data_IF_220817861381
#
_entry.id   IF_220817861381
#
_cell.length_a   1.000
_cell.length_b   1.000
_cell.length_c   1.000
_cell.angle_alpha   90.00
_cell.angle_beta   90.00
_cell.angle_gamma   90.00
#
_symmetry.space_group_name_H-M   'P 1'
#
loop_
_entity.id
_entity.type
_entity.pdbx_description
1 polymer ?
#
# COMPACT_ATOMS: atom_id res chain seq x y z
N UNK A 1 13.84 12.93 -35.19
CA UNK A 1 12.64 13.22 -34.34
C UNK A 1 11.30 12.27 -34.67
N UNK A 2 10.97 12.23 -33.33
CA UNK A 2 9.92 11.00 -32.85
C UNK A 2 9.00 11.82 -34.12
N UNK A 3 7.87 11.16 -34.38
CA UNK A 3 6.79 11.13 -35.39
C UNK A 3 5.58 11.09 -33.63
N UNK A 4 5.58 12.63 -33.83
CA UNK A 4 4.15 12.53 -32.63
C UNK A 4 2.71 12.30 -33.75
N UNK A 5 2.56 11.79 -34.13
CA UNK A 5 0.84 11.29 -34.98
C UNK A 5 1.30 9.76 -34.75
N UNK A 6 1.93 9.56 -34.42
CA UNK A 6 1.95 7.77 -33.97
C UNK A 6 0.85 7.35 -33.17
N UNK A 7 0.25 6.36 -33.09
CA UNK A 7 -1.33 5.97 -32.27
C UNK A 7 -0.27 4.82 -31.57
N UNK A 8 -0.35 5.21 -30.11
CA UNK A 8 0.01 3.75 -29.16
C UNK A 8 -0.64 2.49 -29.53
N UNK A 9 -0.23 1.16 -29.16
CA UNK A 9 -1.04 0.93 -28.60
C UNK A 9 -2.00 0.40 -27.79
N UNK A 10 -3.05 0.27 -28.56
CA UNK A 10 -4.23 -0.04 -26.86
C UNK A 10 -5.03 -1.04 -26.61
N UNK A 11 -3.83 -2.26 -27.36
CA UNK A 11 -4.07 -3.40 -27.16
C UNK A 11 -3.33 -3.92 -26.40
N UNK A 12 -2.98 -5.43 -25.49
CA UNK A 12 -2.01 -6.38 -24.90
C UNK A 12 -1.64 -6.82 -25.62
N UNK A 13 -0.07 -7.26 -25.72
CA UNK A 13 0.54 -7.75 -26.82
C UNK A 13 0.58 -7.34 -27.98
N UNK A 14 0.56 -5.66 -28.25
CA UNK A 14 0.69 -5.26 -29.52
C UNK A 14 1.92 -4.66 -29.28
N UNK A 15 2.64 -5.05 -30.09
CA UNK A 15 4.26 -4.69 -30.10
C UNK A 15 4.42 -3.24 -30.86
N UNK A 16 5.46 -2.71 -30.46
CA UNK A 16 5.43 -1.40 -31.16
C UNK A 16 7.17 -1.42 -30.98
N UNK A 17 8.18 -1.16 -32.54
CA UNK A 17 9.05 -1.11 -32.61
C UNK A 17 9.97 -0.40 -31.82
N UNK A 18 9.60 1.16 -31.56
CA UNK A 18 10.33 1.68 -30.84
C UNK A 18 9.81 2.07 -29.40
N UNK A 19 8.29 1.32 -28.59
CA UNK A 19 8.27 1.86 -27.16
C UNK A 19 8.02 -0.02 -26.63
N UNK A 20 7.86 -0.74 -27.79
CA UNK A 20 7.93 -2.40 -26.90
C UNK A 20 6.44 -2.95 -26.73
N UNK A 21 6.28 -3.89 -26.25
CA UNK A 21 5.57 -4.43 -25.93
C UNK A 21 4.32 -3.55 -24.90
N UNK A 22 3.10 -3.15 -25.01
CA UNK A 22 1.99 -2.83 -23.70
C UNK A 22 1.50 -3.64 -23.07
N UNK A 23 2.29 -3.71 -21.99
CA UNK A 23 1.58 -4.42 -20.63
C UNK A 23 1.23 -3.50 -19.00
N UNK A 24 0.95 -2.08 -19.13
CA UNK A 24 0.51 -1.45 -18.29
C UNK A 24 0.30 -0.69 -19.04
N UNK A 25 -0.84 0.51 -18.60
CA UNK A 25 -1.18 1.76 -19.09
C UNK A 25 -2.34 2.56 -19.93
N UNK A 26 -2.22 3.00 -20.88
CA UNK A 26 -3.10 3.52 -22.19
C UNK A 26 -3.06 4.84 -22.48
N UNK A 27 -4.30 5.43 -23.30
CA UNK A 27 -4.60 6.77 -23.87
C UNK A 27 -5.02 7.12 -22.44
N UNK A 28 -4.48 8.48 -22.40
CA UNK A 28 -4.75 9.70 -21.59
C UNK A 28 -4.08 9.64 -20.22
N UNK A 29 -2.82 9.09 -19.83
CA UNK A 29 -1.90 9.03 -18.87
C UNK A 29 -2.22 8.63 -17.29
N UNK A 30 -1.51 7.26 -17.58
CA UNK A 30 -1.56 6.71 -15.77
C UNK A 30 -0.65 5.82 -16.02
N UNK A 31 -0.11 6.03 -14.29
CA UNK A 31 1.30 5.50 -13.78
C UNK A 31 2.38 6.04 -14.20
N UNK A 32 3.09 6.26 -13.89
CA UNK A 32 4.58 6.15 -14.26
C UNK A 32 5.43 5.75 -12.82
N UNK A 33 7.11 6.03 -13.70
CA UNK A 33 7.68 4.61 -12.29
C UNK A 33 7.32 3.28 -12.06
N UNK A 34 7.25 2.91 -13.19
CA UNK A 34 6.73 1.29 -13.43
C UNK A 34 8.00 0.37 -12.31
N UNK A 35 7.65 -0.42 -11.67
CA UNK A 35 8.48 -1.43 -11.64
C UNK A 35 8.55 -2.68 -11.93
N UNK A 36 8.67 -4.10 -12.17
CA UNK A 36 8.49 -4.92 -11.96
C UNK A 36 9.37 -5.75 -11.54
N UNK A 37 9.03 -6.73 -10.24
CA UNK A 37 9.94 -8.13 -9.91
C UNK A 37 8.95 -8.99 -9.88
N UNK A 38 10.25 -10.48 -9.63
CA UNK A 38 9.47 -11.68 -9.86
C UNK A 38 9.59 -12.03 -8.34
N UNK A 39 8.56 -12.81 -7.98
CA UNK A 39 8.31 -13.18 -6.85
C UNK A 39 8.50 -15.10 -6.63
N UNK A 40 9.37 -15.81 -6.62
CA UNK A 40 9.68 -17.07 -6.69
C UNK A 40 8.77 -17.97 -5.62
N UNK A 41 8.38 -17.68 -4.43
CA UNK A 41 7.38 -17.89 -3.41
C UNK A 41 6.05 -17.95 -3.70
N UNK A 42 5.71 -16.38 -4.23
CA UNK A 42 4.51 -16.65 -4.87
C UNK A 42 4.00 -17.07 -6.48
N UNK A 43 5.13 -16.98 -7.27
CA UNK A 43 5.24 -17.20 -8.61
C UNK A 43 4.59 -16.32 -9.42
N UNK A 44 4.72 -15.08 -8.53
CA UNK A 44 3.84 -13.77 -9.56
C UNK A 44 5.21 -13.02 -9.79
N UNK A 45 5.34 -12.23 -10.76
CA UNK A 45 5.42 -11.08 -11.05
C UNK A 45 4.51 -9.93 -10.68
N UNK A 46 5.01 -8.86 -9.77
CA UNK A 46 4.33 -7.61 -8.97
C UNK A 46 4.83 -6.79 -9.96
N UNK A 47 3.53 -5.81 -10.59
CA UNK A 47 3.63 -4.90 -11.09
C UNK A 47 3.14 -3.41 -10.20
N UNK A 48 4.45 -2.64 -9.70
CA UNK A 48 4.43 -1.29 -8.99
C UNK A 48 4.16 0.15 -9.73
N UNK A 49 2.95 0.69 -9.76
CA UNK A 49 3.15 2.30 -10.42
C UNK A 49 2.69 3.42 -9.86
N UNK A 50 3.35 4.58 -9.61
CA UNK A 50 2.49 5.86 -9.10
C UNK A 50 1.88 6.38 -10.42
N UNK A 51 0.46 6.41 -9.47
CA UNK A 51 -0.41 7.41 -10.05
C UNK A 51 -0.71 8.50 -9.45
N UNK A 52 -1.29 8.88 -9.87
CA UNK A 52 -1.90 10.48 -9.71
C UNK A 52 -1.24 11.84 -9.33
N UNK A 53 -1.03 12.87 -9.37
CA UNK A 53 -0.51 14.38 -9.69
C UNK A 53 0.58 14.15 -8.42
N UNK A 54 2.11 14.74 -8.56
CA UNK A 54 3.01 15.22 -7.68
C UNK A 54 2.78 17.19 -8.15
N UNK A 55 1.83 17.68 -7.33
CA UNK A 55 2.14 19.07 -7.75
C UNK A 55 2.76 19.89 -6.38
N UNK A 56 2.78 20.66 -6.43
CA UNK A 56 4.10 21.37 -5.52
C UNK A 56 3.39 22.01 -4.38
N UNK A 57 2.02 21.99 -4.37
CA UNK A 57 1.13 22.81 -3.46
C UNK A 57 0.48 21.96 -2.77
N UNK A 58 0.16 21.95 -1.26
CA UNK A 58 -0.83 21.25 -0.42
C UNK A 58 -1.96 20.71 -0.74
N UNK A 59 -2.35 21.32 -1.69
CA UNK A 59 -4.06 20.93 -2.09
C UNK A 59 -4.17 19.82 -3.21
N UNK A 60 -2.75 19.50 -4.01
CA UNK A 60 -2.96 18.78 -5.08
C UNK A 60 -2.08 17.29 -5.25
N UNK A 61 -2.08 17.60 -4.40
CA UNK A 61 -0.55 15.91 -4.34
C UNK A 61 -1.02 14.91 -3.51
N UNK A 62 -1.52 14.00 -4.28
CA UNK A 62 -2.31 12.46 -4.26
C UNK A 62 -1.36 11.90 -5.11
N UNK A 63 0.13 11.51 -4.78
CA UNK A 63 0.60 10.99 -5.48
C UNK A 63 0.64 9.64 -4.65
N UNK A 64 -0.10 7.96 -5.39
CA UNK A 64 0.01 6.87 -4.61
C UNK A 64 0.79 5.62 -6.04
N UNK A 65 1.06 4.85 -4.88
CA UNK A 65 1.68 3.25 -5.46
C UNK A 65 0.36 2.50 -5.95
N UNK A 66 0.35 1.88 -6.85
CA UNK A 66 -0.77 0.80 -7.23
C UNK A 66 0.09 -0.45 -7.48
N UNK A 67 -0.51 -1.69 -6.99
CA UNK A 67 0.09 -2.56 -7.16
C UNK A 67 -0.71 -3.77 -7.94
N UNK A 68 -0.11 -4.69 -9.34
CA UNK A 68 -0.76 -5.52 -10.07
C UNK A 68 0.03 -6.59 -9.98
N UNK A 69 -0.90 -7.66 -10.71
CA UNK A 69 0.15 -9.17 -11.02
C UNK A 69 0.00 -9.86 -12.06
N UNK A 70 1.05 -10.60 -12.42
CA UNK A 70 0.86 -11.38 -13.46
C UNK A 70 1.70 -12.82 -13.35
N UNK A 71 1.30 -14.08 -13.67
CA UNK A 71 2.03 -15.15 -13.74
C UNK A 71 3.08 -15.47 -14.77
N UNK A 72 3.01 -14.23 -15.99
CA UNK A 72 3.70 -13.79 -16.98
C UNK A 72 4.62 -12.38 -17.42
N UNK A 73 5.76 -12.17 -17.17
CA UNK A 73 6.07 -10.84 -17.01
C UNK A 73 5.30 -10.18 -18.23
N UNK A 74 4.89 -10.62 -19.61
CA UNK A 74 4.64 -9.56 -20.21
C UNK A 74 2.67 -9.18 -19.94
N UNK A 75 2.48 -10.06 -19.07
CA UNK A 75 0.85 -10.26 -18.72
C UNK A 75 -0.10 -10.81 -18.82
N UNK A 76 -1.11 -10.78 -18.44
CA UNK A 76 -1.77 -9.34 -18.02
C UNK A 76 -1.86 -9.22 -16.68
N UNK A 77 -1.21 -8.50 -16.69
CA UNK A 77 -1.32 -7.65 -15.14
C UNK A 77 -3.24 -6.78 -14.84
N UNK A 78 -3.17 -7.94 -13.60
CA UNK A 78 -4.40 -7.67 -12.60
C UNK A 78 -4.14 -7.30 -11.33
N UNK A 79 -5.25 -6.29 -10.95
CA UNK A 79 -5.36 -6.19 -9.39
C UNK A 79 -6.31 -7.22 -8.74
N UNK A 80 -6.81 -7.46 -7.31
CA UNK A 80 -7.17 -7.99 -6.63
C UNK A 80 -8.76 -7.77 -7.22
N UNK A 81 -9.66 -7.09 -7.67
CA UNK A 81 -10.68 -6.74 -8.56
C UNK A 81 -10.38 -7.94 -10.00
N UNK A 82 -9.39 -8.14 -10.28
CA UNK A 82 -9.22 -8.30 -11.64
C UNK A 82 -9.20 -7.41 -12.97
N UNK A 83 -9.46 -6.20 -12.25
CA UNK A 83 -9.13 -5.47 -13.27
C UNK A 83 -7.89 -5.25 -14.08
N UNK A 84 -7.66 -4.89 -15.23
CA UNK A 84 -6.25 -5.03 -16.12
C UNK A 84 -5.63 -3.33 -16.00
N UNK A 85 -4.35 -3.66 -15.95
CA UNK A 85 -3.14 -2.52 -15.89
C UNK A 85 -3.61 -2.04 -16.56
N UNK A 86 -4.13 -2.21 -17.78
CA UNK A 86 -4.08 -1.15 -19.55
C UNK A 86 -5.53 -0.97 -19.17
N UNK A 87 -5.33 0.55 -19.48
CA UNK A 87 -6.75 1.08 -19.43
C UNK A 87 -6.05 2.12 -20.98
N UNK A 88 -7.01 2.14 -21.79
CA UNK A 88 -7.32 2.67 -23.14
C UNK A 88 -8.41 3.95 -23.15
N UNK A 89 -9.10 3.66 -22.25
CA UNK A 89 -9.88 5.13 -22.18
C UNK A 89 -9.41 6.43 -22.49
N UNK A 90 -10.11 7.14 -23.07
CA UNK A 90 -9.29 8.71 -23.10
C UNK A 90 -9.70 8.98 -21.21
N UNK A 91 -8.68 10.14 -20.88
CA UNK A 91 -9.16 10.11 -19.41
C UNK A 91 -9.36 9.35 -18.57
N UNK A 92 -8.77 8.52 -18.50
CA UNK A 92 -9.75 7.00 -17.29
C UNK A 92 -9.54 7.08 -15.56
N UNK A 93 -10.98 7.17 -15.54
CA UNK A 93 -10.83 6.71 -13.98
C UNK A 93 -10.26 5.81 -13.51
N UNK A 94 -9.15 6.35 -12.75
CA UNK A 94 -7.82 5.44 -11.91
C UNK A 94 -8.18 5.18 -10.63
N UNK A 95 -9.68 5.73 -10.21
CA UNK A 95 -9.82 5.07 -8.94
C UNK A 95 -9.99 3.61 -8.57
N UNK A 96 -10.52 3.42 -9.45
CA UNK A 96 -10.45 1.78 -9.61
C UNK A 96 -9.70 1.31 -10.07
N UNK A 97 -8.39 1.33 -10.49
CA UNK A 97 -7.24 0.80 -10.83
C UNK A 97 -6.05 0.45 -10.12
N UNK A 98 -5.90 -1.29 -9.68
CA UNK A 98 -5.21 -1.16 -9.68
C UNK A 98 -5.57 -1.07 -7.29
N UNK A 99 -4.46 -2.44 -6.85
CA UNK A 99 -4.24 -1.87 -5.53
C UNK A 99 -4.19 -0.57 -4.41
N UNK A 100 -4.89 0.00 -3.80
CA UNK A 100 -3.35 0.90 -3.37
C UNK A 100 -3.21 0.64 -2.41
N UNK A 101 -2.07 0.56 -2.32
CA UNK A 101 -1.09 0.56 -1.12
C UNK A 101 -1.00 1.00 -0.25
N UNK A 102 -1.23 2.37 -0.31
CA UNK A 102 -1.23 3.38 0.98
C UNK A 102 -1.36 4.72 0.07
N UNK A 103 -2.08 5.80 1.10
CA UNK A 103 -2.13 7.12 0.85
C UNK A 103 -1.87 8.24 1.49
N UNK A 104 -1.82 9.53 1.28
CA UNK A 104 -1.68 10.35 2.69
C UNK A 104 -1.82 9.79 3.99
N UNK A 105 -1.27 9.90 4.63
CA UNK A 105 -1.83 9.15 5.98
C UNK A 105 -1.04 9.75 7.07
N UNK A 106 -1.50 9.92 8.67
CA UNK A 106 -1.19 9.86 9.92
C UNK A 106 -1.91 9.13 11.04
N UNK A 107 -0.77 8.64 11.53
CA UNK A 107 -1.07 8.20 12.73
C UNK A 107 -1.19 9.33 13.88
N UNK A 108 -2.36 9.37 14.56
CA UNK A 108 -2.51 10.82 15.72
C UNK A 108 -1.39 9.86 16.54
N UNK A 109 -1.10 9.18 17.49
CA UNK A 109 -0.28 8.87 18.29
C UNK A 109 1.28 9.47 18.17
N UNK A 110 1.22 8.95 17.07
CA UNK A 110 3.01 9.57 16.59
C UNK A 110 3.12 11.51 17.04
N UNK A 111 2.08 12.32 17.32
CA UNK A 111 1.99 13.50 17.03
C UNK A 111 2.47 13.58 18.95
N UNK A 112 1.86 13.06 19.94
CA UNK A 112 2.62 12.92 21.41
C UNK A 112 3.75 12.69 21.77
N UNK A 113 4.64 12.30 20.92
CA UNK A 113 5.81 12.20 21.53
C UNK A 113 7.31 12.87 20.42
N UNK A 114 6.87 13.61 20.58
CA UNK A 114 8.02 14.56 20.10
C UNK A 114 8.97 14.59 18.85
N UNK A 115 9.70 15.17 18.74
CA UNK A 115 11.03 15.28 17.25
C UNK A 115 11.22 14.18 16.39
N UNK A 116 10.46 13.50 15.94
CA UNK A 116 11.01 12.64 14.68
C UNK A 116 9.66 13.78 13.75
N UNK A 117 10.27 15.08 13.40
CA UNK A 117 9.94 15.75 12.91
C UNK A 117 8.95 15.93 11.74
N UNK A 118 9.39 14.53 10.72
CA UNK A 118 8.61 14.27 9.93
C UNK A 118 7.86 13.24 9.80
N UNK A 119 7.48 12.12 10.33
CA UNK A 119 6.58 11.12 10.40
C UNK A 119 5.61 11.79 11.19
N UNK A 120 5.59 12.11 12.36
CA UNK A 120 4.58 13.12 13.46
C UNK A 120 3.65 14.04 12.69
N UNK A 121 4.59 14.48 11.08
CA UNK A 121 3.31 15.32 9.91
C UNK A 121 2.66 14.26 9.46
N UNK A 122 2.69 13.13 9.58
CA UNK A 122 2.25 12.57 8.18
C UNK A 122 2.63 12.22 7.03
N UNK A 123 2.89 11.05 6.25
CA UNK A 123 3.25 10.65 4.92
C UNK A 123 2.30 11.25 3.85
N UNK A 124 2.89 11.85 3.15
CA UNK A 124 2.72 12.17 1.91
C UNK A 124 3.06 11.88 0.66
N UNK A 125 1.96 11.86 -0.72
CA UNK A 125 2.86 11.60 -1.78
C UNK A 125 3.69 10.88 -1.99
N UNK A 126 3.68 9.27 -1.70
CA UNK A 126 4.36 7.62 -1.73
C UNK A 126 4.30 7.98 -2.75
N UNK A 127 5.64 7.75 -3.54
CA UNK A 127 5.60 6.88 -4.68
C UNK A 127 6.99 6.29 -5.86
N UNK A 128 7.04 6.26 -7.01
CA UNK A 128 8.61 6.14 -7.69
C UNK A 128 9.17 5.44 -7.28
N UNK A 129 8.31 4.18 -7.10
CA UNK A 129 9.26 3.16 -5.93
C UNK A 129 9.82 2.42 -6.71
N UNK A 130 10.99 1.66 -6.50
CA UNK A 130 11.48 0.11 -6.66
C UNK A 130 11.35 -0.53 -5.53
N UNK A 131 11.16 -2.73 -5.75
CA UNK A 131 10.80 -3.18 -5.29
C UNK A 131 12.35 -3.80 -4.72
N UNK A 132 12.31 -5.14 -3.91
CA UNK A 132 13.41 -5.59 -3.19
C UNK A 132 13.02 -6.87 -2.86
N UNK A 133 13.43 -7.83 -3.44
CA UNK A 133 13.58 -9.40 -3.05
C UNK A 133 14.89 -10.17 -2.49
N UNK A 134 14.87 -10.03 -0.83
CA UNK A 134 16.29 -10.20 -0.66
C UNK A 134 16.61 -12.11 -0.80
N UNK A 135 17.76 -12.31 -0.96
CA UNK A 135 17.94 -13.93 -0.99
C UNK A 135 17.64 -14.67 0.41
N UNK A 136 17.08 -14.30 1.09
CA UNK A 136 16.72 -14.59 2.51
C UNK A 136 14.83 -15.02 1.95
N UNK A 137 14.37 -14.39 1.20
CA UNK A 137 13.08 -14.08 0.91
C UNK A 137 12.21 -12.78 1.26
N UNK A 138 12.89 -12.25 2.06
CA UNK A 138 12.83 -10.45 2.48
C UNK A 138 12.59 -10.24 1.85
N UNK A 139 11.10 -9.16 1.62
CA UNK A 139 10.65 -8.22 0.55
C UNK A 139 10.41 -6.82 0.97
N UNK A 140 10.71 -5.85 0.34
CA UNK A 140 10.76 -4.40 0.93
C UNK A 140 10.49 -3.28 -0.73
N UNK A 141 9.89 -2.82 -0.34
CA UNK A 141 9.27 -1.42 -1.20
C UNK A 141 10.15 -0.34 -0.05
N UNK A 142 10.69 0.13 -1.66
CA UNK A 142 11.64 1.66 -1.67
C UNK A 142 10.93 2.64 -2.61
N UNK A 143 10.78 3.74 -1.89
CA UNK A 143 9.89 4.46 -2.10
C UNK A 143 10.31 6.08 -1.65
N UNK A 144 10.14 7.13 -2.31
CA UNK A 144 10.26 8.23 -1.79
C UNK A 144 9.07 8.74 -1.30
N UNK A 145 8.53 9.62 -0.16
CA UNK A 145 8.15 9.83 0.22
C UNK A 145 8.07 11.15 0.51
N UNK A 146 6.99 12.48 1.07
CA UNK A 146 7.22 14.05 1.38
C UNK A 146 6.30 13.78 2.66
N UNK A 147 6.38 14.44 3.51
CA UNK A 147 5.92 15.02 4.97
C UNK A 147 5.33 16.21 5.18
N UNK A 148 3.84 15.96 5.53
CA UNK A 148 2.83 17.21 5.45
C UNK A 148 3.35 18.41 6.51
N UNK A 149 4.51 18.87 6.13
CA UNK A 149 5.31 20.16 6.73
C UNK A 149 5.24 21.33 5.73
N UNK A 150 5.69 22.66 6.51
CA UNK A 150 5.65 23.52 5.89
C UNK A 150 6.90 24.08 4.24
N UNK A 151 7.78 22.84 4.40
CA UNK A 151 8.80 22.73 3.45
C UNK A 151 8.92 21.13 2.73
N UNK A 152 7.95 20.79 2.73
CA UNK A 152 7.65 19.66 2.09
C UNK A 152 8.78 18.43 2.22
N UNK A 153 9.64 18.54 3.41
CA UNK A 153 10.71 17.82 3.01
C UNK A 153 10.13 16.31 2.54
N UNK A 154 11.30 15.46 1.50
CA UNK A 154 11.18 14.08 0.80
C UNK A 154 12.27 13.53 1.07
N UNK A 155 12.37 12.53 1.86
CA UNK A 155 13.12 10.95 1.87
C UNK A 155 12.97 9.87 1.05
N UNK A 156 13.49 9.17 1.55
CA UNK A 156 13.65 7.81 1.23
C UNK A 156 12.88 6.95 2.40
N UNK A 157 11.85 5.95 2.22
CA UNK A 157 11.28 5.17 3.16
C UNK A 157 11.30 3.58 2.23
N UNK A 158 11.77 2.83 3.60
CA UNK A 158 11.96 1.15 3.47
C UNK A 158 11.05 0.39 3.89
N UNK A 159 9.63 0.26 3.44
CA UNK A 159 8.67 -0.41 4.07
C UNK A 159 8.83 -2.38 3.52
N UNK A 160 9.10 -2.99 4.88
CA UNK A 160 8.76 -4.13 4.57
C UNK A 160 7.24 -4.37 4.27
N UNK A 161 7.24 -5.75 3.06
CA UNK A 161 6.21 -6.30 2.62
C UNK A 161 6.26 -7.84 2.83
N UNK A 162 4.71 -8.39 3.57
CA UNK A 162 4.36 -9.78 3.49
C UNK A 162 3.82 -10.08 2.60
N UNK A 163 4.03 -11.12 2.24
CA UNK A 163 2.33 -12.10 1.02
C UNK A 163 1.15 -12.47 2.38
N UNK A 164 0.28 -12.05 1.83
CA UNK A 164 -1.65 -12.52 2.54
C UNK A 164 -1.14 -13.73 1.98
N UNK A 165 -2.45 -14.77 2.53
CA UNK A 165 -2.79 -15.93 1.58
C UNK A 165 -2.87 -16.18 0.55
N UNK A 166 -3.47 -14.53 -0.27
CA UNK A 166 -3.96 -14.99 -1.52
C UNK A 166 -2.47 -14.45 -2.33
N UNK A 167 -1.04 -14.45 -1.65
CA UNK A 167 0.31 -14.59 -2.80
C UNK A 167 -0.19 -12.66 -2.60
N UNK A 168 -0.85 -11.85 -2.33
CA UNK A 168 -0.65 -10.21 -2.00
C UNK A 168 0.20 -9.81 -1.42
N UNK A 169 1.58 -8.94 -1.34
CA UNK A 169 2.50 -8.49 -0.88
C UNK A 169 1.69 -6.83 -0.13
N UNK A 170 1.42 -7.40 1.19
CA UNK A 170 1.09 -6.02 2.18
C UNK A 170 2.31 -5.07 2.90
N UNK A 171 2.00 -4.12 2.30
CA UNK A 171 2.96 -3.34 3.12
C UNK A 171 2.75 -3.09 4.77
N UNK A 172 4.07 -3.05 5.23
CA UNK A 172 4.16 -2.96 6.92
C UNK A 172 3.76 -1.40 6.79
N UNK A 173 3.15 -1.35 8.45
CA UNK A 173 2.65 0.11 8.56
C UNK A 173 3.99 1.70 9.02
N UNK A 174 5.20 0.89 9.36
CA UNK A 174 6.44 1.67 9.61
C UNK A 174 7.48 1.56 9.00
N UNK A 175 7.86 2.38 8.91
CA UNK A 175 9.76 2.29 8.11
C UNK A 175 10.05 0.81 8.82
N UNK A 176 11.11 0.10 7.93
CA UNK A 176 12.09 -0.80 8.33
C UNK A 176 12.63 -0.94 9.23
N UNK A 177 12.76 -0.90 10.50
CA UNK A 177 13.96 -0.80 11.49
C UNK A 177 14.23 -2.05 12.23
N UNK A 178 14.27 -2.93 11.10
CA UNK A 178 15.00 -4.54 11.62
C UNK A 178 14.43 -4.89 12.27
N UNK A 179 12.99 -4.61 12.32
CA UNK A 179 12.16 -5.62 12.85
C UNK A 179 12.13 -6.58 12.07
N UNK A 180 11.67 -8.10 12.64
CA UNK A 180 11.38 -9.89 11.37
C UNK A 180 9.94 -10.05 12.12
N UNK A 181 9.05 -10.46 11.14
CA UNK A 181 7.97 -11.05 11.52
C UNK A 181 8.11 -12.33 12.44
N UNK A 182 7.17 -12.41 13.23
CA UNK A 182 7.36 -13.82 13.84
C UNK A 182 6.40 -15.11 13.16
N UNK A 183 7.80 -15.53 12.50
CA UNK A 183 6.71 -17.46 12.14
C UNK A 183 6.42 -18.27 12.56
N UNK A 184 6.09 -17.57 14.13
CA UNK A 184 4.95 -18.52 14.74
C UNK A 184 3.90 -18.25 15.38
N UNK A 185 3.90 -16.80 14.81
CA UNK A 185 2.82 -16.13 15.46
C UNK A 185 2.70 -14.60 16.52
N UNK A 186 1.58 -14.55 16.57
CA UNK A 186 1.60 -13.45 17.68
C UNK A 186 0.43 -14.36 18.67
N UNK A 187 0.27 -14.33 20.28
CA UNK A 187 -0.76 -14.66 20.77
C UNK A 187 -2.01 -13.79 20.77
N UNK A 188 -3.22 -14.45 21.95
CA UNK A 188 -4.22 -13.54 21.53
C UNK A 188 -3.91 -12.41 21.94
N UNK A 189 -3.00 -12.49 23.45
CA UNK A 189 -2.95 -11.17 24.46
C UNK A 189 -2.02 -10.04 23.88
N UNK A 190 -1.14 -10.46 23.06
CA UNK A 190 -0.29 -9.54 21.78
C UNK A 190 -1.38 -8.83 20.65
N UNK A 191 -2.68 -9.44 20.42
CA UNK A 191 -3.09 -9.10 19.48
C UNK A 191 -4.37 -7.64 19.49
N UNK A 192 -5.27 -8.82 20.83
CA UNK A 192 -6.04 -8.11 21.27
C UNK A 192 -6.33 -6.38 21.61
N UNK A 193 -7.11 -5.68 21.56
CA UNK A 193 -7.23 -4.58 22.21
C UNK A 193 -7.11 -3.27 21.22
N UNK A 194 -6.86 -1.76 21.46
CA UNK A 194 -7.33 -0.83 20.65
C UNK A 194 -6.37 -0.82 19.96
N UNK A 195 -6.59 -0.17 18.68
CA UNK A 195 -5.94 0.54 17.83
C UNK A 195 -6.38 1.57 17.40
N UNK A 196 -5.58 2.52 16.59
CA UNK A 196 -5.30 3.55 15.97
C UNK A 196 -5.63 2.55 14.77
N UNK A 197 -6.71 3.18 13.44
CA UNK A 197 -6.48 2.26 12.32
C UNK A 197 -6.93 3.63 11.04
N UNK A 198 -6.59 3.05 10.12
CA UNK A 198 -6.47 3.54 8.72
C UNK A 198 -7.06 2.68 7.54
N UNK A 199 -8.00 3.33 6.67
CA UNK A 199 -8.72 2.58 5.32
C UNK A 199 -7.82 4.09 4.44
N UNK A 200 -6.74 3.13 3.56
CA UNK A 200 -6.66 4.45 2.53
C UNK A 200 -7.30 4.47 1.64
N UNK A 201 -8.70 3.78 1.08
CA UNK A 201 -9.63 4.37 0.32
C UNK A 201 -9.54 3.79 -1.32
N UNK A 202 -9.73 4.32 -2.22
CA UNK A 202 -9.49 3.97 -3.19
C UNK A 202 -9.21 5.30 -4.23
N UNK A 203 -9.23 6.57 -3.71
CA UNK A 203 -9.34 8.18 -4.06
C UNK A 203 -8.45 8.38 -4.81
N UNK A 204 -8.04 8.93 -5.77
CA UNK A 204 -7.06 8.81 -6.93
C UNK A 204 -7.86 10.40 -7.43
N UNK A 205 -8.00 11.23 -6.95
CA UNK A 205 -8.11 12.85 -7.10
C UNK A 205 -7.20 13.37 -6.98
N UNK A 206 -6.96 14.21 -7.91
CA UNK A 206 -5.68 15.50 -8.26
C UNK A 206 -5.91 16.56 -7.88
N UNK A 207 -7.04 16.55 -7.37
CA UNK A 207 -7.31 18.35 -7.16
C UNK A 207 -7.96 18.26 -5.54
N UNK A 208 -7.62 17.39 -4.66
CA UNK A 208 -7.24 17.33 -3.10
C UNK A 208 -6.54 16.09 -2.70
N UNK A 209 -5.62 16.79 -1.71
CA UNK A 209 -4.87 15.87 -1.01
C UNK A 209 -5.66 16.02 0.55
N UNK A 210 -5.97 14.75 0.28
CA UNK A 210 -6.93 14.65 1.72
C UNK A 210 -5.68 13.75 2.84
N UNK A 211 -5.15 14.33 3.56
CA UNK A 211 -4.81 13.59 4.94
C UNK A 211 -5.78 12.48 6.03
N UNK A 212 -5.38 11.26 5.11
CA UNK A 212 -6.01 10.50 6.38
C UNK A 212 -5.75 10.52 7.77
N UNK A 213 -6.37 10.39 8.40
CA UNK A 213 -6.26 10.68 10.31
C UNK A 213 -6.99 9.17 10.51
N UNK A 214 -6.12 8.74 12.06
CA UNK A 214 -7.00 7.62 12.69
C UNK A 214 -8.46 7.54 12.90
N UNK A 215 -8.77 6.29 12.72
CA UNK A 215 -9.98 5.84 13.77
C UNK A 215 -9.82 5.39 14.33
N UNK A 216 -10.34 4.96 15.76
CA UNK A 216 -10.33 3.72 16.80
C UNK A 216 -10.76 2.61 16.91
N UNK A 217 -10.77 1.50 16.65
CA UNK A 217 -11.06 0.34 16.44
C UNK A 217 -10.57 -0.78 17.92
N UNK A 218 -11.39 -1.52 17.96
CA UNK A 218 -10.93 -2.35 19.10
C UNK A 218 -11.03 -3.83 18.55
N UNK A 219 -10.31 -4.62 18.85
CA UNK A 219 -10.11 -5.90 18.47
C UNK A 219 -10.56 -6.81 19.74
N UNK A 220 -11.81 -7.08 19.49
CA UNK A 220 -12.32 -8.01 20.85
C UNK A 220 -11.75 -9.72 20.52
N UNK A 221 -11.69 -10.32 22.02
CA UNK A 221 -11.59 -12.01 21.70
C UNK A 221 -12.58 -12.74 21.47
N UNK A 222 -13.83 -12.29 21.40
CA UNK A 222 -15.15 -13.09 20.69
C UNK A 222 -14.49 -12.78 19.01
N UNK A 223 -14.02 -12.35 18.46
CA UNK A 223 -13.56 -12.25 16.70
C UNK A 223 -14.33 -10.94 16.21
N UNK A 224 -15.21 -10.05 17.04
CA UNK A 224 -15.41 -8.61 16.64
C UNK A 224 -15.05 -7.79 16.27
N UNK A 225 -14.84 -6.51 15.50
CA UNK A 225 -14.10 -5.32 15.76
C UNK A 225 -15.40 -4.40 16.03
N UNK A 226 -15.36 -3.55 16.76
CA UNK A 226 -16.22 -2.73 17.17
C UNK A 226 -15.46 -0.90 17.22
N UNK A 227 -15.95 0.13 17.85
CA UNK A 227 -15.21 1.20 17.40
C UNK A 227 -16.24 1.96 16.27
N UNK A 228 -15.29 3.07 15.91
CA UNK A 228 -15.50 3.86 14.74
C UNK A 228 -15.80 2.90 13.25
N UNK A 229 -15.14 1.60 13.46
CA UNK A 229 -15.85 0.79 12.18
C UNK A 229 -16.62 -0.21 13.14
N UNK A 230 -17.20 -1.12 12.85
CA UNK A 230 -17.40 -2.53 12.84
C UNK A 230 -17.24 -3.84 12.05
N UNK A 231 -17.28 -4.90 12.27
CA UNK A 231 -16.81 -5.75 11.75
C UNK A 231 -16.37 -7.68 12.48
N UNK A 232 -15.67 -8.29 11.54
CA UNK A 232 -14.79 -9.43 12.33
C UNK A 232 -13.86 -9.66 11.77
N UNK A 233 -12.87 -9.96 12.80
CA UNK A 233 -11.29 -10.47 12.46
C UNK A 233 -11.68 -11.62 12.77
N UNK A 234 -10.23 -12.23 12.02
CA UNK A 234 -9.90 -13.61 12.62
C UNK A 234 -8.33 -14.06 12.40
N UNK A 235 -7.58 -14.78 13.13
CA UNK A 235 -6.21 -15.21 13.29
C UNK A 235 -6.12 -15.96 11.81
N UNK A 236 -5.56 -16.38 10.84
CA UNK A 236 -5.07 -17.26 10.05
C UNK A 236 -4.38 -18.61 10.40
N UNK A 237 -4.32 -19.75 9.18
CA UNK A 237 -3.16 -20.42 9.84
C UNK A 237 -2.13 -20.51 9.74
N UNK A 238 -0.92 -20.38 10.56
CA UNK A 238 0.25 -19.78 10.56
C UNK A 238 0.77 -18.74 11.10
N UNK A 239 -0.52 -18.70 12.42
CA UNK A 239 -0.58 -17.68 13.27
C UNK A 239 -0.33 -15.67 12.88
N UNK A 240 0.13 -15.29 11.93
CA UNK A 240 0.60 -14.59 11.52
C UNK A 240 -0.23 -13.52 10.92
N UNK A 241 -1.16 -14.52 10.09
CA UNK A 241 -2.34 -13.79 9.13
C UNK A 241 -3.12 -13.43 9.95
N UNK A 242 -3.93 -12.39 9.22
CA UNK A 242 -5.12 -11.90 9.44
C UNK A 242 -6.40 -11.66 8.28
N UNK A 243 -7.24 -12.01 8.69
CA UNK A 243 -8.71 -11.96 8.23
C UNK A 243 -9.81 -10.58 8.82
N UNK A 244 -9.93 -9.99 7.85
CA UNK A 244 -10.83 -8.98 8.29
C UNK A 244 -12.30 -8.80 7.49
N UNK A 245 -13.32 -8.13 8.69
CA UNK A 245 -14.77 -8.12 7.06
C UNK A 245 -15.23 -6.85 7.99
N UNK A 246 -15.08 -5.81 6.83
CA UNK A 246 -15.67 -4.44 7.04
C UNK A 246 -16.25 -4.09 6.05
N UNK A 247 -17.66 -4.13 6.62
CA UNK A 247 -18.58 -2.97 5.24
C UNK A 247 -18.38 -4.02 3.60
N UNK A 248 -18.33 -5.27 4.14
CA UNK A 248 -18.85 -6.55 3.25
C UNK A 248 -17.84 -6.23 2.26
N UNK A 249 -16.75 -5.81 2.67
CA UNK A 249 -15.06 -6.20 2.16
C UNK A 249 -14.17 -7.12 3.04
N UNK A 250 -13.85 -7.94 2.26
CA UNK A 250 -13.18 -9.02 2.83
C UNK A 250 -11.31 -9.07 2.65
N UNK A 251 -11.10 -8.20 3.82
CA UNK A 251 -9.78 -8.10 3.81
C UNK A 251 -8.28 -9.05 4.24
N UNK A 252 -7.74 -9.37 3.60
CA UNK A 252 -6.01 -10.32 4.09
C UNK A 252 -5.06 -9.87 4.24
N UNK A 253 -4.05 -9.96 4.93
CA UNK A 253 -3.02 -9.64 5.57
C UNK A 253 -2.10 -10.05 6.43
N UNK A 254 -1.60 -9.54 7.02
CA UNK A 254 -0.52 -10.25 8.82
C UNK A 254 -0.71 -8.95 9.40
N UNK A 255 -0.61 -9.83 10.75
CA UNK A 255 -0.18 -9.10 12.08
C UNK A 255 1.59 -9.04 12.02
N UNK A 256 1.98 -8.00 12.22
CA UNK A 256 2.84 -7.63 12.23
C UNK A 256 3.51 -6.85 13.83
N UNK A 257 4.94 -6.94 14.51
CA UNK A 257 5.13 -6.52 15.70
C UNK A 257 6.20 -5.88 15.21
N UNK A 258 6.47 -4.81 15.13
CA UNK A 258 7.40 -3.78 14.81
C UNK A 258 7.30 -2.69 15.25
N UNK A 259 8.78 -2.18 15.40
CA UNK A 259 8.93 -0.52 16.21
C UNK A 259 8.26 0.35 15.23
N UNK A 260 7.19 1.28 16.01
CA UNK A 260 7.02 2.45 15.47
C UNK A 260 7.91 3.95 14.92
N UNK A 261 7.63 4.70 14.79
CA UNK A 261 8.29 5.71 14.00
C UNK A 261 8.40 7.21 15.34
N UNK A 262 8.04 6.72 16.72
CA UNK A 262 7.64 7.76 17.60
C UNK A 262 9.67 7.70 17.43
N UNK A 263 9.85 8.93 18.48
CA UNK A 263 11.66 9.14 19.17
C UNK A 263 11.98 8.20 19.58
N UNK A 264 10.89 7.17 20.68
CA UNK A 264 11.84 5.67 21.15
C UNK A 264 11.66 4.77 20.50
N UNK A 265 10.98 4.56 19.23
CA UNK A 265 10.44 3.49 18.47
C UNK A 265 10.15 2.46 19.28
N UNK A 266 8.83 2.80 19.96
CA UNK A 266 8.48 1.52 20.82
C UNK A 266 7.90 0.40 19.95
N UNK A 267 8.43 -0.70 20.71
CA UNK A 267 7.83 -2.15 19.85
C UNK A 267 6.35 -1.78 19.71
N UNK A 268 5.64 -2.23 18.38
CA UNK A 268 4.27 -2.31 18.35
C UNK A 268 3.46 -2.91 17.91
N UNK A 269 2.22 -3.73 18.31
CA UNK A 269 1.42 -4.70 17.39
C UNK A 269 0.77 -3.84 16.03
N UNK A 270 1.19 -4.14 14.88
CA UNK A 270 0.52 -3.59 14.04
C UNK A 270 -0.50 -4.83 12.55
N UNK A 271 -1.43 -4.46 12.02
CA UNK A 271 -1.90 -5.44 11.26
C UNK A 271 -1.62 -4.62 9.83
N UNK A 272 -1.05 -4.83 8.59
CA UNK A 272 -1.83 -4.17 7.10
C UNK A 272 -2.43 -5.23 6.27
N UNK A 273 -3.51 -4.80 5.92
CA UNK A 273 -4.47 -5.61 5.19
C UNK A 273 -4.89 -5.33 3.79
N UNK A 274 -4.98 -6.08 2.45
CA UNK A 274 -5.69 -5.53 1.44
C UNK A 274 -6.81 -5.96 0.91
N UNK A 275 -7.73 -5.41 0.69
CA UNK A 275 -9.18 -5.61 0.37
C UNK A 275 -9.28 -6.39 -1.06
N UNK A 276 -10.71 -6.92 -1.04
CA UNK A 276 -10.60 -7.70 -2.18
C UNK A 276 -11.64 -6.59 -3.22
N UNK A 277 -11.96 -5.33 -2.74
CA UNK A 277 -12.23 -4.19 -3.61
C UNK A 277 -10.82 -3.55 -4.07
N UNK A 278 -9.22 -4.00 -3.62
CA UNK A 278 -8.29 -2.88 -3.87
C UNK A 278 -8.15 -2.06 -3.03
N UNK A 279 -8.67 -1.44 -1.75
CA UNK A 279 -8.46 -1.39 -0.73
C UNK A 279 -7.05 -1.87 0.15
N UNK A 280 -6.71 -1.19 0.86
CA UNK A 280 -5.47 -1.41 2.12
C UNK A 280 -6.30 -0.37 3.11
N UNK A 281 -6.00 -1.54 4.45
CA UNK A 281 -5.62 -0.95 5.72
C UNK A 281 -5.07 -1.51 6.61
N UNK A 282 -4.62 -0.27 7.09
CA UNK A 282 -3.46 -0.51 8.33
C UNK A 282 -4.27 -0.69 10.01
N UNK A 283 -3.57 -0.83 10.72
CA UNK A 283 -3.72 -0.34 12.24
C UNK A 283 -2.56 -0.59 13.01
N UNK A 284 -2.53 0.37 14.00
CA UNK A 284 -1.24 0.04 14.65
C UNK A 284 -1.64 0.33 16.33
N UNK A 285 -1.07 -1.23 16.88
CA UNK A 285 -1.94 -1.02 18.48
C UNK A 285 -1.34 0.13 19.34
N UNK A 286 -2.90 0.77 19.94
CA UNK A 286 -2.30 2.00 21.45
C UNK A 286 -2.42 1.11 22.44
N UNK A 287 -1.07 1.43 23.35
CA UNK A 287 -0.77 1.08 24.68
C UNK A 287 -1.85 1.95 25.55
N UNK A 288 -2.88 1.96 26.21
CA UNK A 288 -3.34 2.50 27.34
C UNK A 288 -2.41 2.87 28.22
#
# INVERSE_FOLDING_TARGET
>A
LRDYSYTYPTERGVGDEYLGLLISGGYGGTGEGSYIVYDEESDYYYLYESYCGLNGTDSFSNYQIRLFRSKDITGPYVDAKGNSSINTGLNPDQTDMGIKLFGNSKFSSLDLVGENEFSSNGYKCGGHNSALIDDDGSRYLIYHTRFNNPNETHEVRVHQQFLNEDGWPVTAVYEYLGSEISKDGYSMDEILGDYEFINHGLEAETTYSTMLTTYNVTLNEDGTISGDYEGTWSQGNGNYYCTMEIDNVTYKGVFFKQLDESEEHNETMTFSLIGDNNESIWGSKVEL
#
